data_IF_263354327334
#
_entry.id   IF_263354327334
#
_cell.length_a   1.000
_cell.length_b   1.000
_cell.length_c   1.000
_cell.angle_alpha   90.00
_cell.angle_beta   90.00
_cell.angle_gamma   90.00
#
_symmetry.space_group_name_H-M   'P 1'
#
loop_
_entity.id
_entity.type
_entity.pdbx_description
1 polymer ?
#
# COMPACT_ATOMS: atom_id res chain seq x y z
N UNK A 1 4.24 8.64 -3.66
CA UNK A 1 4.31 8.45 -4.86
C UNK A 1 5.50 8.71 -5.38
N UNK A 2 6.08 7.96 -6.84
CA UNK A 2 7.19 8.43 -7.48
C UNK A 2 8.32 8.07 -7.17
N UNK A 3 8.41 7.07 -6.49
CA UNK A 3 9.81 6.19 -5.52
C UNK A 3 10.26 5.24 -6.23
N UNK A 4 9.50 5.09 -7.60
CA UNK A 4 10.09 3.68 -8.32
C UNK A 4 9.35 2.45 -7.64
N UNK A 5 8.44 2.28 -6.73
CA UNK A 5 7.90 0.78 -6.57
C UNK A 5 7.35 0.35 -8.12
N UNK A 6 6.75 0.64 -8.73
CA UNK A 6 6.03 -0.12 -9.93
C UNK A 6 7.55 -0.74 -10.89
N UNK A 7 8.36 0.03 -10.68
CA UNK A 7 9.87 -0.47 -11.88
C UNK A 7 10.48 -1.47 -11.10
N UNK A 8 10.45 -1.49 -9.64
CA UNK A 8 10.92 -2.54 -8.73
C UNK A 8 10.17 -3.79 -9.19
N UNK A 9 8.91 -3.60 -9.14
CA UNK A 9 7.85 -4.86 -9.24
C UNK A 9 8.03 -5.36 -10.29
N UNK A 10 8.31 -4.80 -11.27
CA UNK A 10 8.37 -5.10 -12.98
C UNK A 10 9.48 -5.82 -12.92
N UNK A 11 10.79 -5.09 -12.69
CA UNK A 11 12.22 -5.93 -12.76
C UNK A 11 11.57 -7.47 -11.81
N UNK A 12 11.09 -7.57 -10.52
CA UNK A 12 11.30 -8.78 -9.25
C UNK A 12 10.25 -9.40 -10.37
N UNK A 13 9.18 -9.29 -10.99
CA UNK A 13 8.07 -10.13 -11.67
C UNK A 13 9.28 -10.92 -13.06
N UNK A 14 10.30 -10.20 -13.60
CA UNK A 14 10.85 -10.64 -14.67
C UNK A 14 12.30 -11.62 -14.21
N UNK A 15 11.94 -12.06 -12.58
CA UNK A 15 12.79 -12.94 -12.39
C UNK A 15 11.86 -13.71 -11.91
N UNK A 16 10.44 -13.98 -11.76
CA UNK A 16 9.71 -15.21 -11.85
C UNK A 16 8.95 -14.91 -10.41
N UNK A 17 9.04 -14.06 -9.65
CA UNK A 17 8.44 -13.23 -8.54
C UNK A 17 6.83 -13.08 -8.99
N UNK A 18 5.95 -13.38 -8.50
CA UNK A 18 4.75 -12.67 -8.02
C UNK A 18 4.02 -11.50 -7.50
N UNK A 19 3.59 -10.57 -8.49
CA UNK A 19 3.29 -9.34 -7.38
C UNK A 19 2.16 -8.93 -7.94
N UNK A 20 1.72 -8.56 -7.08
CA UNK A 20 0.39 -7.86 -6.74
C UNK A 20 0.07 -6.31 -6.70
N UNK A 21 -0.29 -5.84 -8.06
CA UNK A 21 -0.53 -4.34 -7.75
C UNK A 21 -1.78 -3.97 -7.01
N UNK A 22 -1.44 -2.76 -6.68
CA UNK A 22 -2.69 -2.17 -6.00
C UNK A 22 -4.03 -1.66 -7.39
N UNK A 23 -5.35 -2.26 -7.25
CA UNK A 23 -6.20 -2.21 -8.05
C UNK A 23 -7.08 -1.40 -6.93
N UNK A 24 -7.49 -0.09 -7.19
CA UNK A 24 -8.74 0.29 -6.37
C UNK A 24 -9.50 0.25 -6.80
N UNK A 25 -9.76 0.22 -8.41
CA UNK A 25 -10.38 0.79 -9.34
C UNK A 25 -12.22 0.41 -8.44
N UNK A 26 -12.23 -1.10 -8.75
CA UNK A 26 -13.72 -1.74 -7.84
C UNK A 26 -14.25 -1.69 -6.99
N UNK A 27 -13.37 -0.98 -5.85
CA UNK A 27 -13.78 -0.92 -4.17
C UNK A 27 -14.69 1.19 -4.98
N UNK A 28 -13.80 2.06 -5.68
CA UNK A 28 -14.26 3.09 -6.13
C UNK A 28 -15.31 2.94 -6.57
N UNK A 29 -15.42 2.24 -7.48
CA UNK A 29 -16.67 2.09 -8.44
C UNK A 29 -17.55 1.68 -7.61
N UNK A 30 -17.67 0.78 -6.26
CA UNK A 30 -18.86 0.23 -5.71
C UNK A 30 -18.86 1.58 -4.59
N UNK A 31 -18.05 1.93 -4.08
CA UNK A 31 -18.42 3.26 -3.16
C UNK A 31 -19.12 3.90 -3.96
N UNK A 32 -18.94 4.22 -5.36
CA UNK A 32 -20.11 5.12 -5.82
C UNK A 32 -21.52 4.99 -5.85
N UNK A 33 -21.54 3.85 -6.16
CA UNK A 33 -22.69 3.07 -6.67
C UNK A 33 -23.88 2.83 -5.69
N UNK A 34 -22.59 2.54 -4.28
CA UNK A 34 -23.46 2.74 -2.84
C UNK A 34 -23.40 4.32 -2.42
N UNK A 35 -23.51 5.31 -3.22
CA UNK A 35 -23.33 7.15 -2.59
C UNK A 35 -22.76 6.93 -1.10
N UNK A 36 -21.65 6.13 -0.31
CA UNK A 36 -20.73 6.23 0.69
C UNK A 36 -20.25 8.05 0.58
N UNK A 37 -20.69 8.41 1.47
CA UNK A 37 -19.75 10.16 1.92
C UNK A 37 -18.96 9.78 2.56
N UNK A 38 -17.37 9.92 2.12
CA UNK A 38 -15.85 10.02 2.17
C UNK A 38 -16.15 10.90 3.69
N UNK A 39 -16.57 12.07 4.09
CA UNK A 39 -16.68 12.90 5.00
C UNK A 39 -17.45 12.83 6.87
N UNK A 40 -18.53 11.80 6.27
CA UNK A 40 -19.08 11.12 6.97
C UNK A 40 -18.51 9.83 7.89
N UNK A 41 -18.29 9.43 9.17
CA UNK A 41 -17.71 8.58 9.54
C UNK A 41 -18.03 7.09 9.24
N UNK A 42 -19.72 7.30 9.11
CA UNK A 42 -20.25 5.75 8.53
C UNK A 42 -19.86 5.59 6.91
N UNK A 43 -19.81 6.47 6.03
CA UNK A 43 -19.32 6.15 4.36
C UNK A 43 -17.74 6.24 4.95
N UNK A 44 -17.29 6.29 5.43
CA UNK A 44 -15.60 5.81 5.66
C UNK A 44 -15.61 4.54 5.68
N UNK A 45 -16.15 4.16 7.14
CA UNK A 45 -16.32 3.19 7.51
C UNK A 45 -16.50 1.91 7.11
N UNK A 46 -17.32 2.14 6.06
CA UNK A 46 -18.22 1.05 5.14
C UNK A 46 -16.43 1.18 4.30
N UNK A 47 -17.11 2.14 3.35
CA UNK A 47 -15.42 2.06 2.76
C UNK A 47 -14.38 1.51 3.04
N UNK A 48 -13.85 1.47 4.29
CA UNK A 48 -12.96 0.99 4.49
C UNK A 48 -12.85 -0.76 4.89
N UNK A 49 -13.89 -1.23 5.01
CA UNK A 49 -14.75 -2.61 5.28
C UNK A 49 -13.86 -3.53 3.84
N UNK A 50 -14.45 -2.26 3.02
CA UNK A 50 -14.15 -3.18 1.19
C UNK A 50 -13.01 -3.21 1.21
N UNK A 51 -11.93 -2.51 1.20
CA UNK A 51 -10.49 -2.52 1.26
C UNK A 51 -9.96 -3.35 2.00
N UNK A 52 -10.19 -3.91 3.22
CA UNK A 52 -9.40 -4.63 4.15
C UNK A 52 -10.28 -6.02 3.36
N UNK A 53 -11.40 -6.10 3.26
CA UNK A 53 -11.67 -7.37 3.07
C UNK A 53 -11.08 -8.17 1.41
N UNK A 54 -11.36 -6.77 0.82
CA UNK A 54 -10.06 -7.07 -1.17
C UNK A 54 -8.96 -7.63 -0.71
N UNK A 55 -8.33 -7.10 0.50
CA UNK A 55 -7.09 -7.20 0.93
C UNK A 55 -6.69 -8.32 1.41
N UNK A 56 -7.53 -9.39 2.65
CA UNK A 56 -7.38 -10.26 3.48
C UNK A 56 -7.79 -11.23 1.87
N UNK A 57 -8.88 -11.09 1.26
CA UNK A 57 -9.10 -12.33 0.22
C UNK A 57 -7.81 -12.32 -1.13
N UNK A 58 -6.88 -11.39 -1.20
CA UNK A 58 -5.36 -11.02 -1.68
C UNK A 58 -4.72 -12.19 -1.66
N UNK A 59 -4.71 -11.78 -0.18
CA UNK A 59 -3.67 -12.45 1.00
C UNK A 59 -3.84 -14.25 0.78
N UNK A 60 -5.51 -14.60 1.20
CA UNK A 60 -5.68 -16.04 1.24
C UNK A 60 -5.71 -16.67 0.21
N UNK A 61 -5.63 -16.02 -1.13
CA UNK A 61 -5.47 -16.62 -2.46
C UNK A 61 -3.78 -16.81 -3.20
N UNK A 62 -3.13 -15.62 -1.99
CA UNK A 62 -1.66 -16.01 -2.54
C UNK A 62 -0.79 -16.86 -1.14
N UNK A 63 -1.96 -17.79 -0.54
CA UNK A 63 -1.30 -18.22 1.22
C UNK A 63 -0.63 -19.31 0.61
N UNK A 64 0.90 -19.41 1.10
CA UNK A 64 1.71 -20.39 0.49
C UNK A 64 2.61 -20.30 -0.55
N UNK A 65 2.73 -18.99 -1.18
CA UNK A 65 3.32 -18.81 -2.56
C UNK A 65 4.35 -17.31 -1.89
N UNK A 66 5.34 -17.39 -2.79
CA UNK A 66 5.95 -15.97 -2.36
C UNK A 66 5.56 -14.88 -3.11
N UNK A 67 4.36 -14.17 -2.43
CA UNK A 67 4.24 -12.70 -2.87
C UNK A 67 4.63 -11.21 -3.11
N UNK A 68 4.81 -10.01 -3.54
CA UNK A 68 5.00 -8.99 -3.52
C UNK A 68 4.03 -8.37 -3.51
N UNK A 69 3.74 -7.43 -2.60
CA UNK A 69 2.64 -6.46 -2.95
C UNK A 69 3.33 -5.34 -2.99
N UNK A 70 2.35 -4.34 -4.35
CA UNK A 70 3.05 -2.92 -4.36
C UNK A 70 2.42 -2.32 -3.08
N UNK A 71 1.27 -2.62 -2.53
CA UNK A 71 0.67 -1.88 -1.45
C UNK A 71 0.20 -2.72 -0.63
N UNK A 72 0.65 -2.90 0.92
CA UNK A 72 0.33 -4.10 1.40
C UNK A 72 -0.54 -3.72 2.53
N UNK A 73 -0.96 -4.81 3.19
CA UNK A 73 -2.20 -4.86 3.95
C UNK A 73 -2.00 -3.43 5.13
N UNK A 74 -0.42 -3.19 5.46
CA UNK A 74 -0.01 -2.32 6.04
C UNK A 74 -0.84 -0.92 5.75
N UNK A 75 -0.28 -0.45 4.82
CA UNK A 75 -0.84 0.76 4.02
C UNK A 75 -2.50 1.22 4.03
N UNK A 76 -3.08 -0.20 3.88
CA UNK A 76 -4.76 0.20 4.51
C UNK A 76 -4.77 0.01 5.71
N UNK A 77 -4.10 -0.19 7.09
CA UNK A 77 -4.49 -0.08 7.98
C UNK A 77 -3.85 1.33 8.23
N UNK A 78 -2.71 1.99 8.10
CA UNK A 78 -2.32 3.09 8.37
C UNK A 78 -3.15 3.87 7.67
N UNK A 79 -3.26 4.11 6.40
CA UNK A 79 -4.70 5.03 5.74
C UNK A 79 -6.23 4.89 6.68
N UNK A 80 -6.47 3.55 7.19
CA UNK A 80 -7.20 3.62 8.06
C UNK A 80 -7.34 4.31 9.25
N UNK A 81 -6.53 4.10 9.81
CA UNK A 81 -6.38 5.03 11.18
C UNK A 81 -6.45 6.19 11.54
N UNK A 82 -5.41 7.01 10.19
CA UNK A 82 -4.68 8.18 10.28
C UNK A 82 -5.59 9.60 9.58
N UNK A 83 -6.64 8.84 8.24
CA UNK A 83 -7.01 9.55 7.34
C UNK A 83 -7.74 10.75 8.08
N UNK A 84 -8.41 9.90 8.81
CA UNK A 84 -9.73 10.87 9.96
C UNK A 84 -9.43 12.23 10.40
N UNK A 85 -7.89 12.14 10.87
CA UNK A 85 -7.25 13.10 11.73
C UNK A 85 -6.43 14.38 10.73
N UNK A 86 -6.38 13.68 9.12
CA UNK A 86 -5.79 14.98 8.03
C UNK A 86 -6.82 15.63 7.91
N UNK A 87 -8.38 14.90 7.93
CA UNK A 87 -9.55 15.44 7.67
C UNK A 87 -10.79 16.55 8.74
N UNK A 88 -9.60 16.28 9.75
CA UNK A 88 -10.06 16.82 11.07
C UNK A 88 -11.23 16.56 12.19
N UNK A 89 -11.22 14.98 11.78
CA UNK A 89 -12.39 14.10 12.50
C UNK A 89 -11.75 13.88 13.44
N UNK A 90 -12.59 13.53 14.75
CA UNK A 90 -12.10 12.69 15.54
C UNK A 90 -12.90 10.98 16.02
N UNK A 91 -12.99 10.32 15.01
CA UNK A 91 -13.48 9.37 15.12
C UNK A 91 -12.41 7.91 15.60
N UNK A 92 -12.77 7.41 16.16
CA UNK A 92 -12.21 6.46 17.02
C UNK A 92 -12.50 4.90 16.28
N UNK A 93 -12.01 4.75 14.77
CA UNK A 93 -12.15 4.11 13.88
C UNK A 93 -11.90 2.43 14.44
N UNK A 94 -10.40 2.66 15.50
CA UNK A 94 -9.29 1.77 16.09
C UNK A 94 -10.57 0.54 16.52
N UNK A 95 -11.74 1.50 17.54
CA UNK A 95 -12.76 0.52 18.35
C UNK A 95 -13.67 -0.31 17.27
N UNK A 96 -14.22 1.12 15.85
CA UNK A 96 -15.41 0.81 15.13
C UNK A 96 -14.55 -0.57 14.57
N UNK A 97 -13.66 -0.64 13.86
CA UNK A 97 -13.15 -1.30 13.45
C UNK A 97 -12.10 -2.62 13.71
N UNK A 98 -12.74 -2.82 14.70
CA UNK A 98 -11.75 -3.61 16.14
C UNK A 98 -11.32 -4.95 15.32
N UNK A 99 -12.16 -5.88 14.82
CA UNK A 99 -12.47 -7.26 13.98
C UNK A 99 -11.98 -7.08 12.90
N UNK A 100 -12.40 -6.17 12.22
CA UNK A 100 -11.39 -5.90 10.92
C UNK A 100 -10.28 -5.80 10.54
N UNK A 101 -9.96 -4.61 11.22
CA UNK A 101 -8.25 -4.52 11.84
C UNK A 101 -7.60 -5.80 12.49
N UNK A 102 -8.29 -6.20 13.23
CA UNK A 102 -7.53 -7.73 13.50
C UNK A 102 -7.39 -8.91 12.62
N UNK A 103 -8.38 -9.22 11.79
CA UNK A 103 -8.07 -10.12 10.61
C UNK A 103 -6.72 -9.46 9.95
N UNK A 104 -7.33 -8.18 9.13
CA UNK A 104 -5.97 -7.96 8.58
C UNK A 104 -4.41 -7.61 9.12
N UNK A 105 -4.21 -7.78 10.59
CA UNK A 105 -2.98 -7.99 11.18
C UNK A 105 -2.69 -9.21 10.60
N UNK A 106 -3.58 -10.33 10.77
CA UNK A 106 -3.40 -11.80 10.32
C UNK A 106 -2.52 -11.60 9.11
N UNK A 107 -2.40 -10.97 8.05
CA UNK A 107 -2.08 -10.60 6.61
C UNK A 107 -1.30 -9.93 6.60
N UNK A 108 -0.48 -9.61 7.73
CA UNK A 108 1.04 -8.59 7.38
C UNK A 108 1.83 -9.33 6.75
N UNK A 109 2.89 -8.60 5.96
CA UNK A 109 3.95 -8.60 5.61
C UNK A 109 4.96 -9.35 5.89
N UNK A 110 5.60 -10.53 5.80
CA UNK A 110 6.74 -11.06 6.46
C UNK A 110 7.91 -10.11 6.35
N UNK A 111 7.99 -9.09 5.02
CA UNK A 111 9.43 -8.10 4.96
C UNK A 111 8.42 -6.53 4.38
N UNK A 112 8.63 -5.50 4.77
CA UNK A 112 8.79 -4.33 3.90
C UNK A 112 10.04 -4.03 3.47
N UNK A 113 9.50 -3.30 2.44
CA UNK A 113 10.40 -2.74 1.47
C UNK A 113 10.55 -1.35 1.37
N UNK A 114 11.40 -0.48 2.22
CA UNK A 114 11.07 0.94 1.80
C UNK A 114 12.34 1.45 0.28
N UNK A 115 11.71 2.21 -0.76
CA UNK A 115 12.14 2.82 -1.06
C UNK A 115 12.86 4.20 -0.96
N UNK A 116 13.62 4.20 -0.47
CA UNK A 116 14.30 6.04 -0.15
C UNK A 116 14.71 6.60 -1.66
N UNK A 117 14.41 7.59 -1.76
CA UNK A 117 13.95 8.35 -3.08
C UNK A 117 14.40 10.16 -2.17
N UNK A 118 15.74 11.01 -2.90
CA UNK A 118 15.17 12.51 -2.03
C UNK A 118 14.16 12.72 -2.60
N UNK A 119 14.03 13.99 -1.52
CA UNK A 119 12.72 14.79 -2.13
C UNK A 119 12.98 15.29 -3.66
N UNK A 120 13.74 16.09 -3.36
CA UNK A 120 14.40 16.32 -5.06
C UNK A 120 13.74 15.59 -6.37
N UNK A 121 14.57 14.29 -6.41
CA UNK A 121 14.08 13.66 -7.24
C UNK A 121 12.44 13.18 -7.40
N UNK A 122 11.82 13.02 -5.80
CA UNK A 122 10.57 12.57 -6.03
C UNK A 122 9.84 14.04 -6.87
N UNK A 123 10.02 14.96 -6.51
CA UNK A 123 9.70 16.17 -7.47
C UNK A 123 10.12 16.35 -8.90
N UNK A 124 10.86 16.03 -9.12
CA UNK A 124 11.79 15.72 -10.24
C UNK A 124 10.44 14.65 -11.67
N UNK A 125 10.48 13.44 -10.61
CA UNK A 125 10.21 12.31 -11.44
C UNK A 125 8.18 12.84 -11.48
N UNK A 126 7.60 13.25 -10.49
CA UNK A 126 6.37 14.00 -10.66
C UNK A 126 6.48 15.02 -11.65
N UNK A 127 7.24 15.69 -12.04
CA UNK A 127 7.17 16.92 -13.13
C UNK A 127 7.25 16.38 -14.32
N UNK A 128 7.82 15.61 -14.80
CA UNK A 128 8.01 14.80 -16.00
C UNK A 128 7.40 13.93 -16.26
N UNK A 129 6.51 13.43 -15.10
CA UNK A 129 5.30 12.04 -16.11
C UNK A 129 4.45 13.10 -16.08
N UNK A 130 4.22 13.45 -17.30
CA UNK A 130 2.69 13.90 -17.72
C UNK A 130 1.76 13.38 -17.53
N UNK A 131 1.69 11.83 -17.89
CA UNK A 131 0.77 11.08 -17.85
C UNK A 131 -0.28 10.65 -17.08
N UNK A 132 0.05 10.65 -15.50
CA UNK A 132 -0.41 10.46 -14.34
C UNK A 132 -0.76 11.26 -13.17
N UNK A 133 -2.23 11.38 -13.00
CA UNK A 133 -1.98 12.27 -11.88
C UNK A 133 -2.01 11.88 -10.74
N UNK A 134 -1.31 12.62 -9.71
CA UNK A 134 -0.66 12.28 -8.59
C UNK A 134 -1.12 13.35 -7.12
N UNK A 135 -2.33 12.83 -7.42
CA UNK A 135 -3.07 14.82 -6.52
C UNK A 135 -3.16 14.10 -4.82
N UNK A 136 -2.39 13.07 -4.76
CA UNK A 136 -2.30 12.64 -2.75
C UNK A 136 -0.73 12.84 -2.69
N UNK A 137 0.16 13.74 -3.66
CA UNK A 137 1.79 13.66 -3.48
C UNK A 137 2.14 14.16 -2.51
N UNK A 138 1.66 15.40 -2.42
CA UNK A 138 2.16 15.91 -0.79
C UNK A 138 1.90 15.54 0.27
N UNK A 139 0.95 14.56 0.49
CA UNK A 139 -0.11 13.65 1.78
C UNK A 139 0.97 12.19 1.88
N UNK A 140 2.21 11.63 1.15
CA UNK A 140 2.52 10.74 1.07
C UNK A 140 4.08 11.12 1.64
N UNK A 141 4.62 11.73 2.35
CA UNK A 141 5.90 12.22 2.64
C UNK A 141 5.97 11.17 3.81
N UNK A 142 6.86 9.97 3.97
CA UNK A 142 6.96 9.16 5.17
C UNK A 142 8.79 9.72 5.29
N UNK A 143 8.41 10.14 6.78
CA UNK A 143 10.12 10.50 7.35
C UNK A 143 10.80 9.12 8.08
N UNK A 144 11.84 8.56 7.22
CA UNK A 144 13.19 7.96 7.40
C UNK A 144 13.25 6.65 8.81
N UNK A 145 13.87 5.82 7.57
CA UNK A 145 14.90 4.90 8.28
C UNK A 145 15.73 3.75 7.46
N UNK A 146 17.01 3.95 7.44
CA UNK A 146 17.45 2.96 6.54
C UNK A 146 18.00 2.66 5.08
N UNK A 147 18.86 3.22 4.17
CA UNK A 147 19.17 3.79 3.20
C UNK A 147 19.29 2.58 1.80
N UNK A 148 19.07 1.98 1.19
CA UNK A 148 19.44 1.44 -0.13
C UNK A 148 18.52 2.15 -1.44
N UNK A 149 19.89 2.17 -2.38
CA UNK A 149 18.73 2.78 -3.92
C UNK A 149 18.22 1.45 -4.42
N UNK A 150 17.43 1.46 -5.14
CA UNK A 150 16.35 0.46 -5.60
C UNK A 150 16.95 -0.70 -6.34
N UNK A 151 18.17 -0.55 -7.10
CA UNK A 151 19.34 -1.48 -7.45
C UNK A 151 19.66 -2.30 -6.34
N UNK A 152 20.16 -1.69 -5.81
CA UNK A 152 20.80 -2.16 -4.24
C UNK A 152 19.57 -3.11 -3.41
N UNK A 153 18.55 -2.49 -3.23
CA UNK A 153 17.44 -2.94 -2.52
C UNK A 153 16.78 -4.74 -3.35
N UNK A 154 17.03 -4.37 -4.72
CA UNK A 154 16.87 -5.72 -5.17
C UNK A 154 17.75 -6.47 -5.24
N UNK A 155 19.26 -6.61 -4.93
CA UNK A 155 20.07 -7.30 -5.17
C UNK A 155 19.85 -7.65 -3.79
N UNK A 156 19.52 -6.94 -2.26
CA UNK A 156 19.74 -7.12 -1.15
C UNK A 156 18.50 -8.29 -0.94
N UNK A 157 17.30 -7.99 -1.43
CA UNK A 157 16.15 -8.57 -1.73
C UNK A 157 16.69 -10.62 -2.51
N UNK A 158 16.99 -10.21 -2.93
CA UNK A 158 17.23 -11.98 -3.96
C UNK A 158 18.00 -12.41 -3.22
N UNK A 159 19.30 -11.74 -2.11
CA UNK A 159 19.91 -12.36 -1.35
C UNK A 159 19.49 -13.33 -0.06
N UNK A 160 18.46 -12.37 0.16
CA UNK A 160 17.58 -12.19 1.73
C UNK A 160 16.59 -13.74 0.75
N UNK A 161 15.78 -13.83 -0.43
CA UNK A 161 15.61 -15.01 -0.63
C UNK A 161 15.70 -16.34 -0.76
N UNK A 162 16.95 -15.99 -1.51
CA UNK A 162 18.07 -17.27 -1.40
C UNK A 162 18.41 -17.91 0.21
N UNK A 163 18.61 -16.95 0.99
CA UNK A 163 18.82 -17.30 2.51
C UNK A 163 17.67 -18.30 3.50
N UNK A 164 16.34 -18.02 2.60
CA UNK A 164 15.45 -18.35 3.20
C UNK A 164 15.00 -19.63 1.79
N UNK A 165 15.89 -20.16 0.92
CA UNK A 165 15.72 -21.31 0.75
C UNK A 165 14.62 -21.33 -0.57
N UNK A 166 14.38 -19.87 -1.13
CA UNK A 166 13.45 -19.36 -2.15
C UNK A 166 14.14 -18.73 -3.27
#
# INVERSE_FOLDING_TARGET
MASGKTTLAKKLELHGLSVIYENPYPIVEKRKQLNLDMNSKEGFIANQKMFIEAKIKEFQNAKGSVVIFDRGPEDIEFYTIFYPTTIGKEWDIETELKDELYKLRECRSDAIFYLDVSESNLYDRKNNDRTRNRSTFEEQFYVDTNRLSADTLGVYFMKWLKGRGL
#
